data_IF_235006626394
#
_entry.id   IF_235006626394
#
_cell.length_a   1.000
_cell.length_b   1.000
_cell.length_c   1.000
_cell.angle_alpha   90.00
_cell.angle_beta   90.00
_cell.angle_gamma   90.00
#
_symmetry.space_group_name_H-M   'P 1'
#
loop_
_entity.id
_entity.type
_entity.pdbx_description
1 polymer ?
#
# COMPACT_ATOMS: atom_id res chain seq x y z
N UNK A 1 -45.24 -35.93 28.12
CA UNK A 1 -45.14 -34.55 27.58
C UNK A 1 -44.15 -33.89 27.83
N UNK A 2 -43.34 -33.87 26.95
CA UNK A 2 -41.99 -33.37 27.21
C UNK A 2 -42.25 -31.10 26.67
N UNK A 3 -42.25 -30.61 27.72
CA UNK A 3 -42.24 -28.72 27.28
C UNK A 3 -40.96 -27.99 26.52
N UNK A 4 -41.40 -28.09 25.53
CA UNK A 4 -40.19 -27.34 24.89
C UNK A 4 -39.93 -25.82 25.42
N UNK A 5 -38.86 -25.66 25.99
CA UNK A 5 -39.17 -24.26 25.92
C UNK A 5 -37.68 -23.33 24.90
N UNK A 6 -38.29 -22.39 24.26
CA UNK A 6 -37.80 -21.63 23.48
C UNK A 6 -36.66 -20.90 23.65
N UNK A 7 -35.36 -21.28 23.72
CA UNK A 7 -33.89 -19.95 23.37
C UNK A 7 -34.20 -18.73 22.43
N UNK A 8 -34.37 -17.99 23.35
CA UNK A 8 -34.67 -16.44 22.43
C UNK A 8 -33.06 -16.13 22.17
N UNK A 9 -33.21 -15.71 21.05
CA UNK A 9 -31.88 -15.03 20.42
C UNK A 9 -31.51 -13.52 20.85
N UNK A 10 -30.37 -14.12 21.33
CA UNK A 10 -29.68 -12.97 21.67
C UNK A 10 -28.44 -12.33 20.31
N UNK A 11 -29.02 -12.18 18.88
CA UNK A 11 -27.97 -11.46 18.31
C UNK A 11 -27.56 -10.20 17.55
N UNK A 12 -28.43 -9.64 18.62
CA UNK A 12 -28.48 -7.92 18.05
C UNK A 12 -27.98 -7.09 18.35
N UNK A 13 -26.52 -7.12 19.49
CA UNK A 13 -25.86 -6.79 19.86
C UNK A 13 -24.41 -6.31 19.72
N UNK A 14 -23.87 -7.52 18.39
CA UNK A 14 -22.80 -7.21 17.95
C UNK A 14 -22.66 -5.96 16.85
N UNK A 15 -23.38 -5.51 16.01
CA UNK A 15 -23.50 -4.77 14.95
C UNK A 15 -22.75 -3.16 15.85
N UNK A 16 -23.20 -2.58 16.62
CA UNK A 16 -23.15 -1.33 16.99
C UNK A 16 -21.64 -1.23 17.78
N UNK A 17 -21.61 -2.12 18.29
CA UNK A 17 -19.93 -2.06 18.83
C UNK A 17 -18.48 -2.13 17.67
N UNK A 18 -18.97 -2.46 16.94
CA UNK A 18 -18.51 -2.30 15.36
C UNK A 18 -18.32 -1.29 14.09
N UNK A 19 -19.13 -0.67 14.77
CA UNK A 19 -19.65 0.99 14.20
C UNK A 19 -19.10 1.42 14.81
N UNK A 20 -18.42 1.97 16.14
CA UNK A 20 -18.06 2.57 17.01
C UNK A 20 -16.28 2.38 16.93
N UNK A 21 -16.08 1.54 16.80
CA UNK A 21 -14.77 1.30 16.65
C UNK A 21 -13.68 1.82 15.31
N UNK A 22 -14.80 2.08 14.25
CA UNK A 22 -14.50 2.24 12.75
C UNK A 22 -13.57 4.09 13.11
N UNK A 23 -14.15 4.62 13.88
CA UNK A 23 -14.05 6.16 13.82
C UNK A 23 -12.47 6.31 14.87
N UNK A 24 -11.93 5.33 15.45
CA UNK A 24 -10.92 5.35 16.08
C UNK A 24 -9.72 4.86 15.60
N UNK A 25 -8.72 5.86 15.74
CA UNK A 25 -7.28 5.87 14.93
C UNK A 25 -6.35 5.50 15.76
N UNK A 26 -5.42 4.60 15.92
CA UNK A 26 -4.03 4.58 16.86
C UNK A 26 -3.05 5.46 16.58
N UNK A 27 -2.68 6.13 17.45
CA UNK A 27 -2.36 7.47 18.23
C UNK A 27 -0.83 6.86 17.17
N UNK A 28 0.15 5.81 17.03
CA UNK A 28 1.06 6.45 16.71
C UNK A 28 1.26 6.32 14.70
N UNK A 29 -0.51 5.73 14.66
CA UNK A 29 -1.29 6.36 12.97
C UNK A 29 -1.20 7.45 12.78
N UNK A 30 -1.81 8.40 13.84
CA UNK A 30 -1.98 9.51 13.81
C UNK A 30 -0.97 10.21 13.06
N UNK A 31 0.08 10.16 14.50
CA UNK A 31 1.06 10.87 14.16
C UNK A 31 2.24 10.51 12.74
N UNK A 32 1.96 9.42 12.34
CA UNK A 32 3.30 9.20 11.13
C UNK A 32 1.84 9.93 10.13
N UNK A 33 0.33 9.77 9.83
CA UNK A 33 -0.06 10.75 9.00
C UNK A 33 -0.21 12.13 9.13
N UNK A 34 0.50 12.59 10.16
CA UNK A 34 0.68 14.28 10.34
C UNK A 34 2.37 14.18 9.44
N UNK A 35 3.02 13.38 9.40
CA UNK A 35 4.03 13.47 8.49
C UNK A 35 5.50 13.87 9.55
N UNK A 36 4.85 13.59 10.69
CA UNK A 36 6.45 14.07 11.99
C UNK A 36 7.20 12.91 11.75
N UNK A 37 7.03 11.69 11.53
CA UNK A 37 7.99 10.52 11.70
C UNK A 37 7.41 9.06 11.14
N UNK A 38 7.94 7.69 11.57
CA UNK A 38 7.43 6.68 11.00
C UNK A 38 6.65 6.24 12.03
N UNK A 39 6.09 5.76 12.11
CA UNK A 39 4.85 4.81 13.08
C UNK A 39 5.61 4.11 14.01
N UNK A 40 6.91 3.52 13.96
CA UNK A 40 7.95 3.02 14.53
C UNK A 40 8.27 3.76 15.80
N UNK A 41 8.79 4.92 15.11
CA UNK A 41 9.09 6.03 15.79
C UNK A 41 8.25 6.77 16.70
N UNK A 42 7.13 6.74 15.68
CA UNK A 42 5.76 7.47 16.85
C UNK A 42 5.84 6.58 18.04
N UNK A 43 6.19 5.23 18.28
CA UNK A 43 5.83 4.62 19.19
C UNK A 43 6.58 4.86 20.41
N UNK A 44 8.08 5.51 19.94
CA UNK A 44 9.06 5.65 20.68
C UNK A 44 8.57 6.93 21.54
N UNK A 45 8.19 7.96 20.70
CA UNK A 45 8.13 9.11 21.16
C UNK A 45 6.33 8.99 22.10
N UNK A 46 5.51 8.07 21.60
CA UNK A 46 4.43 7.84 22.72
C UNK A 46 4.89 7.34 24.40
N UNK A 47 6.26 6.22 23.87
CA UNK A 47 6.93 5.97 25.07
C UNK A 47 7.34 6.91 26.19
N UNK A 48 8.22 7.72 25.74
CA UNK A 48 8.70 8.89 25.86
C UNK A 48 8.02 9.75 26.62
N UNK A 49 6.69 10.00 26.22
CA UNK A 49 5.78 10.92 26.45
C UNK A 49 5.57 12.20 26.18
N UNK A 50 6.49 12.73 25.04
CA UNK A 50 6.58 13.86 24.22
C UNK A 50 4.65 13.90 23.53
N UNK A 51 4.31 12.98 23.46
CA UNK A 51 3.12 13.20 22.71
C UNK A 51 1.88 12.79 23.84
N UNK A 52 0.56 14.81 23.75
CA UNK A 52 -0.05 14.79 24.15
C UNK A 52 -1.65 14.68 23.86
N UNK A 53 -2.70 14.03 24.32
CA UNK A 53 -4.21 14.06 23.29
C UNK A 53 -4.73 14.94 24.77
N UNK A 54 -5.68 15.46 24.03
CA UNK A 54 -6.47 16.48 24.70
C UNK A 54 -6.33 16.91 26.61
N UNK A 55 -4.50 17.53 26.15
CA UNK A 55 -3.77 17.85 26.70
C UNK A 55 -3.34 17.01 28.11
N UNK A 56 -3.40 15.45 27.90
CA UNK A 56 -2.67 14.52 28.76
C UNK A 56 -1.84 13.96 28.12
N UNK A 57 -0.46 13.66 28.53
CA UNK A 57 0.50 12.97 27.97
C UNK A 57 0.37 11.35 27.62
N UNK A 58 0.48 10.76 26.53
CA UNK A 58 -0.12 9.46 26.66
C UNK A 58 1.65 9.01 26.82
N UNK A 59 1.54 7.84 27.04
CA UNK A 59 2.76 6.81 27.23
C UNK A 59 2.41 5.79 26.74
N UNK A 60 1.31 5.33 27.08
CA UNK A 60 0.55 3.60 26.23
C UNK A 60 0.57 3.66 25.53
N UNK A 61 0.98 2.37 25.16
CA UNK A 61 1.34 1.58 23.26
C UNK A 61 -0.32 0.99 23.21
N UNK A 62 -0.34 1.60 21.81
CA UNK A 62 -1.55 0.85 21.08
C UNK A 62 -2.77 2.23 21.07
N UNK A 63 -2.35 2.79 22.06
CA UNK A 63 -3.55 4.02 22.30
C UNK A 63 -4.70 4.78 21.45
N UNK A 64 -5.70 4.71 21.15
CA UNK A 64 -6.32 5.05 19.55
C UNK A 64 -7.08 6.63 20.64
N UNK A 65 -6.77 7.57 19.19
CA UNK A 65 -7.64 8.87 19.23
C UNK A 65 -8.64 8.81 18.17
N UNK A 66 -9.94 10.09 18.65
CA UNK A 66 -10.78 10.18 17.65
C UNK A 66 -10.47 11.15 16.92
N UNK A 67 -11.10 11.30 15.60
CA UNK A 67 -10.92 12.49 14.83
C UNK A 67 -10.80 14.10 15.46
N UNK A 68 -11.60 14.03 16.47
CA UNK A 68 -11.79 15.26 17.07
C UNK A 68 -11.07 15.26 17.88
N UNK A 69 -9.66 14.94 18.86
CA UNK A 69 -8.89 14.54 19.75
C UNK A 69 -7.99 16.00 19.23
N UNK A 70 -7.72 16.60 20.00
CA UNK A 70 -6.24 17.63 19.91
C UNK A 70 -5.04 17.14 20.26
N UNK A 71 -4.29 16.39 19.43
CA UNK A 71 -3.04 15.48 19.22
C UNK A 71 -2.12 16.60 19.34
N UNK A 72 -1.10 16.64 19.96
CA UNK A 72 0.48 17.60 20.39
C UNK A 72 1.51 16.62 20.05
N UNK A 73 2.35 17.07 19.53
CA UNK A 73 3.77 16.56 19.54
C UNK A 73 4.73 17.49 19.79
N UNK A 74 5.74 17.83 20.88
CA UNK A 74 6.31 18.57 21.76
C UNK A 74 5.68 19.57 22.29
N UNK A 75 4.19 20.16 22.58
CA UNK A 75 3.53 20.65 22.50
C UNK A 75 2.95 21.90 21.43
N UNK A 76 3.45 21.44 19.92
CA UNK A 76 2.65 21.93 19.01
C UNK A 76 1.17 21.09 18.62
N UNK A 77 0.66 21.50 18.60
CA UNK A 77 -0.86 20.87 17.85
C UNK A 77 -0.65 20.40 16.43
N UNK A 78 -0.37 19.10 15.79
CA UNK A 78 -0.52 18.05 15.00
C UNK A 78 -1.89 17.98 13.84
N UNK A 79 -1.99 18.21 12.45
CA UNK A 79 -2.94 17.85 11.72
C UNK A 79 -2.63 17.22 11.07
N UNK A 80 -3.67 16.06 10.52
CA UNK A 80 -3.51 15.54 9.07
C UNK A 80 -3.25 15.97 8.31
N UNK A 81 -2.15 15.50 7.71
CA UNK A 81 -1.52 16.07 6.03
C UNK A 81 -3.22 15.85 4.80
N UNK A 82 -2.79 16.96 4.22
CA UNK A 82 -3.86 16.80 2.66
C UNK A 82 -3.44 15.50 2.18
N UNK A 83 -4.49 14.78 1.73
CA UNK A 83 -4.00 13.53 1.14
C UNK A 83 -3.71 13.81 -0.73
N UNK A 84 -2.38 13.17 -1.11
CA UNK A 84 -1.49 13.80 -2.06
C UNK A 84 -1.53 11.88 -2.36
N UNK A 85 -1.65 12.36 -4.22
CA UNK A 85 -1.29 11.38 -5.26
C UNK A 85 -0.49 11.98 -6.21
N UNK A 86 0.60 10.97 -6.70
CA UNK A 86 1.47 11.51 -7.32
C UNK A 86 1.67 10.22 -8.41
N UNK A 87 1.22 10.26 -9.95
CA UNK A 87 1.90 9.35 -10.77
C UNK A 87 2.81 9.79 -11.30
N UNK A 88 4.03 8.80 -11.39
CA UNK A 88 5.32 8.80 -11.70
C UNK A 88 5.44 7.74 -12.75
N UNK A 89 5.60 7.92 -14.30
CA UNK A 89 6.61 7.26 -14.98
C UNK A 89 7.67 6.76 -14.62
N UNK A 90 8.57 5.96 -14.16
CA UNK A 90 9.32 5.89 -13.77
C UNK A 90 10.48 5.44 -14.60
N UNK A 91 11.79 6.15 -15.30
CA UNK A 91 12.48 5.95 -15.86
C UNK A 91 13.49 5.01 -15.75
N UNK A 92 14.33 4.44 -16.59
CA UNK A 92 15.39 3.55 -16.08
C UNK A 92 16.45 4.20 -15.34
N UNK A 93 17.15 3.01 -14.69
CA UNK A 93 18.39 3.50 -13.94
C UNK A 93 17.93 4.26 -12.66
N UNK A 94 16.84 4.53 -11.95
CA UNK A 94 16.17 5.16 -10.76
C UNK A 94 15.30 3.48 -10.19
N UNK A 95 16.14 3.41 -8.80
CA UNK A 95 15.47 2.11 -7.40
C UNK A 95 14.11 2.89 -6.89
N UNK A 96 13.58 1.98 -6.92
CA UNK A 96 11.96 2.44 -5.68
C UNK A 96 12.03 2.02 -4.80
N UNK A 97 13.30 2.40 -3.87
CA UNK A 97 13.25 2.58 -2.44
C UNK A 97 13.55 3.42 -1.98
N UNK A 98 12.60 4.15 -0.77
CA UNK A 98 12.53 5.51 -0.10
C UNK A 98 13.56 6.15 0.36
N UNK A 99 14.43 4.41 1.27
CA UNK A 99 15.56 4.82 1.86
C UNK A 99 16.73 3.83 1.71
N UNK A 100 17.52 4.62 0.41
CA UNK A 100 18.72 3.14 -0.34
C UNK A 100 19.82 3.74 0.21
N UNK A 101 20.45 2.46 1.34
CA UNK A 101 21.38 2.49 2.30
C UNK A 101 22.85 2.65 0.96
N UNK A 102 22.95 2.37 -0.16
CA UNK A 102 23.50 2.54 -1.18
C UNK A 102 23.65 3.88 -1.71
N UNK A 103 22.82 4.88 -1.78
CA UNK A 103 22.60 6.06 -2.23
C UNK A 103 22.30 6.39 -3.35
N UNK A 104 21.75 5.38 -4.24
CA UNK A 104 22.20 5.68 -5.55
C UNK A 104 20.47 6.83 -5.75
N UNK A 105 20.71 6.42 -7.44
CA UNK A 105 19.43 7.39 -7.79
C UNK A 105 17.84 6.60 -7.57
N UNK A 106 17.01 7.14 -6.46
CA UNK A 106 16.46 7.04 -5.55
C UNK A 106 15.07 7.62 -6.87
N UNK A 107 13.88 7.33 -7.21
CA UNK A 107 12.37 7.92 -7.38
C UNK A 107 12.05 9.13 -6.66
N UNK A 108 12.66 9.01 -5.11
CA UNK A 108 12.23 10.18 -4.44
C UNK A 108 12.78 11.56 -4.86
N UNK A 109 13.73 11.48 -5.78
CA UNK A 109 14.38 12.84 -6.23
C UNK A 109 13.71 13.12 -7.09
N UNK A 110 12.63 12.12 -8.00
CA UNK A 110 12.15 12.79 -9.13
C UNK A 110 10.66 13.35 -8.99
N UNK A 111 10.00 12.98 -7.44
CA UNK A 111 9.26 13.69 -7.44
C UNK A 111 9.47 14.98 -5.91
N UNK A 112 10.41 15.24 -5.93
CA UNK A 112 11.43 16.07 -4.86
C UNK A 112 10.74 17.80 -5.24
N UNK A 113 9.93 18.41 -4.15
CA UNK A 113 9.08 19.85 -4.80
C UNK A 113 7.72 19.40 -4.94
N UNK A 114 7.27 18.50 -5.58
CA UNK A 114 6.40 18.17 -6.09
C UNK A 114 4.45 18.18 -4.81
N UNK A 115 5.32 18.30 -3.66
CA UNK A 115 4.19 18.19 -2.61
C UNK A 115 4.54 18.37 -1.72
N UNK A 116 4.09 19.04 -0.55
CA UNK A 116 4.83 19.45 0.65
C UNK A 116 4.69 17.94 1.48
N UNK A 117 3.92 17.37 1.55
CA UNK A 117 3.21 16.38 2.65
C UNK A 117 4.31 15.10 1.60
N UNK A 118 4.54 14.48 2.95
CA UNK A 118 5.46 13.01 2.93
C UNK A 118 4.30 12.04 1.64
N UNK A 119 5.26 11.36 0.77
CA UNK A 119 4.59 10.55 0.19
C UNK A 119 5.63 9.25 -0.08
N UNK A 120 4.90 8.52 0.21
CA UNK A 120 5.29 6.92 -0.29
C UNK A 120 5.15 6.10 -1.67
N UNK A 121 6.00 5.57 -2.11
CA UNK A 121 5.67 4.78 -3.21
C UNK A 121 4.99 3.38 -3.06
N UNK A 122 3.92 3.07 -4.25
CA UNK A 122 3.11 1.73 -4.07
C UNK A 122 3.85 0.82 -4.66
N UNK A 123 4.23 -0.66 -4.19
CA UNK A 123 4.69 -1.11 -5.27
C UNK A 123 6.55 -0.68 -5.20
N UNK A 124 6.50 -1.46 -6.39
CA UNK A 124 8.29 -1.45 -6.49
C UNK A 124 8.75 -1.98 -8.18
N UNK A 125 9.35 -1.53 -8.69
CA UNK A 125 10.02 -1.63 -9.95
C UNK A 125 11.01 -1.91 -9.75
N UNK A 126 11.83 -2.84 -10.37
CA UNK A 126 13.34 -2.96 -10.86
C UNK A 126 13.86 -1.44 -11.26
N UNK A 127 15.22 -1.89 -11.11
CA UNK A 127 16.16 -0.41 -11.65
C UNK A 127 16.48 -0.16 -13.32
N UNK A 128 16.48 -1.25 -14.00
CA UNK A 128 16.33 -0.87 -15.43
C UNK A 128 14.67 -1.44 -15.67
N UNK A 129 13.52 -1.46 -15.15
CA UNK A 129 12.46 -1.31 -16.07
C UNK A 129 11.73 -0.07 -15.25
N UNK A 130 11.08 0.38 -16.45
CA UNK A 130 9.95 1.97 -16.49
C UNK A 130 9.05 1.19 -16.58
N UNK A 131 7.64 2.26 -15.62
CA UNK A 131 6.36 2.51 -15.66
C UNK A 131 5.95 2.91 -14.81
N UNK A 132 5.17 3.04 -14.24
CA UNK A 132 3.87 3.54 -13.66
C UNK A 132 4.27 3.16 -12.12
N UNK A 133 4.05 3.87 -11.43
CA UNK A 133 4.99 4.06 -9.66
C UNK A 133 3.73 5.38 -9.10
N UNK A 134 2.61 4.61 -8.35
CA UNK A 134 2.12 5.76 -7.73
C UNK A 134 2.78 6.07 -6.34
N UNK A 135 2.81 7.45 -6.10
CA UNK A 135 2.76 7.66 -4.50
C UNK A 135 1.76 8.35 -3.71
N UNK A 136 1.44 8.21 -2.68
CA UNK A 136 0.32 8.88 -1.78
C UNK A 136 1.08 8.69 -0.18
N UNK A 137 0.57 9.54 0.66
CA UNK A 137 -0.07 9.57 2.17
C UNK A 137 -1.22 8.68 2.36
N UNK A 138 -1.92 8.02 1.67
CA UNK A 138 -3.32 7.74 1.88
C UNK A 138 -3.13 5.90 2.13
N UNK A 139 -2.89 5.79 3.52
CA UNK A 139 -2.68 4.56 4.04
C UNK A 139 -3.82 3.60 3.49
N UNK A 140 -5.17 4.40 3.64
CA UNK A 140 -5.87 3.39 3.38
C UNK A 140 -5.65 3.33 2.08
N UNK A 141 -5.89 3.54 0.88
CA UNK A 141 -5.45 3.35 -0.30
C UNK A 141 -4.30 2.44 -1.01
N UNK A 142 -3.30 2.79 0.19
CA UNK A 142 -2.17 1.31 0.34
C UNK A 142 -2.61 0.44 1.04
N UNK A 143 -3.18 0.23 1.68
CA UNK A 143 -3.41 -0.96 2.32
C UNK A 143 -4.31 -1.89 0.78
N UNK A 144 -5.37 -0.97 0.36
CA UNK A 144 -6.09 -1.81 -0.45
C UNK A 144 -5.81 -2.14 -1.75
N UNK A 145 -5.18 -1.68 -1.78
CA UNK A 145 -3.85 -1.46 -3.03
C UNK A 145 -2.64 -2.68 -3.16
N UNK A 146 -2.18 -3.47 -2.15
CA UNK A 146 -1.14 -4.20 -1.32
C UNK A 146 -1.69 -5.47 -0.52
N UNK A 147 -3.04 -5.13 -0.59
CA UNK A 147 -3.50 -6.98 -0.23
C UNK A 147 -3.44 -8.16 -1.44
N UNK A 148 -2.85 -9.02 -0.70
CA UNK A 148 -2.07 -10.05 -1.25
C UNK A 148 -3.56 -10.54 -2.22
N UNK A 149 -4.84 -11.00 -0.97
CA UNK A 149 -5.58 -11.37 -1.78
C UNK A 149 -6.70 -10.83 -3.06
N UNK A 150 -6.18 -9.59 -3.44
CA UNK A 150 -6.46 -8.75 -4.61
C UNK A 150 -6.26 -9.86 -5.59
N UNK A 151 -7.42 -9.86 -6.66
CA UNK A 151 -7.02 -10.08 -8.01
C UNK A 151 -6.57 -8.66 -8.41
N UNK A 152 -5.08 -8.21 -8.57
CA UNK A 152 -4.93 -7.46 -9.11
C UNK A 152 -4.35 -7.56 -10.50
N UNK A 153 -4.86 -6.85 -11.89
CA UNK A 153 -4.21 -6.93 -12.70
C UNK A 153 -3.15 -6.02 -12.90
N UNK A 154 -2.18 -6.61 -13.78
CA UNK A 154 -1.02 -5.90 -14.32
C UNK A 154 -0.32 -6.12 -15.33
N UNK A 155 -0.73 -5.27 -15.74
CA UNK A 155 0.07 -5.48 -17.50
C UNK A 155 1.68 -4.99 -17.93
N UNK A 156 2.38 -5.92 -18.69
CA UNK A 156 3.49 -5.97 -18.59
C UNK A 156 3.62 -5.73 -20.40
N UNK A 157 4.81 -4.90 -20.52
CA UNK A 157 5.40 -5.13 -22.18
C UNK A 157 7.30 -5.57 -21.61
N UNK A 158 6.93 -6.98 -22.68
CA UNK A 158 8.34 -7.56 -22.39
C UNK A 158 9.14 -7.19 -24.00
N UNK A 159 10.33 -6.90 -23.64
CA UNK A 159 10.74 -6.80 -25.43
C UNK A 159 11.77 -7.91 -24.92
N UNK A 160 11.69 -9.07 -26.21
CA UNK A 160 12.75 -10.38 -25.87
C UNK A 160 13.88 -10.12 -26.99
N UNK A 161 15.11 -10.67 -26.55
CA UNK A 161 15.99 -10.95 -27.52
C UNK A 161 15.91 -11.43 -29.01
N UNK A 162 15.19 -12.61 -29.06
CA UNK A 162 14.70 -13.06 -29.82
C UNK A 162 13.15 -12.96 -30.52
N UNK A 163 13.04 -13.12 -31.34
CA UNK A 163 10.93 -13.52 -31.98
C UNK A 163 10.45 -14.02 -31.42
N UNK A 164 9.11 -14.63 -30.70
CA UNK A 164 8.77 -15.41 -30.22
C UNK A 164 7.41 -15.61 -31.00
N UNK A 165 7.07 -17.39 -31.78
CA UNK A 165 6.70 -17.78 -32.31
C UNK A 165 4.53 -17.82 -31.26
N UNK A 166 3.57 -17.77 -32.27
CA UNK A 166 2.77 -18.30 -31.98
C UNK A 166 2.44 -19.47 -31.03
N UNK A 167 3.05 -20.26 -31.58
CA UNK A 167 3.17 -21.62 -30.54
C UNK A 167 3.95 -21.56 -29.32
N UNK A 168 4.93 -20.69 -29.32
CA UNK A 168 5.58 -20.53 -27.99
C UNK A 168 4.35 -19.50 -26.57
N UNK A 169 3.62 -18.65 -27.38
CA UNK A 169 3.04 -17.70 -26.55
C UNK A 169 2.09 -18.31 -26.00
N UNK A 170 1.23 -19.58 -26.92
CA UNK A 170 0.34 -20.69 -26.24
C UNK A 170 0.90 -21.60 -25.17
N UNK A 171 1.92 -21.77 -25.11
CA UNK A 171 2.71 -22.57 -24.12
C UNK A 171 2.75 -22.16 -22.89
N UNK A 172 3.49 -20.72 -23.17
CA UNK A 172 3.37 -19.80 -21.98
C UNK A 172 2.25 -19.75 -21.33
N UNK A 173 1.07 -19.32 -22.20
CA UNK A 173 -0.46 -19.45 -20.83
C UNK A 173 -0.40 -20.40 -20.30
N UNK A 174 -0.09 -21.54 -20.84
CA UNK A 174 -0.16 -23.03 -20.69
C UNK A 174 0.41 -23.96 -19.81
N UNK A 175 1.64 -23.01 -19.21
CA UNK A 175 2.56 -23.34 -18.00
C UNK A 175 2.23 -23.35 -16.85
N UNK A 176 1.84 -24.58 -15.82
CA UNK A 176 1.28 -24.40 -14.59
C UNK A 176 2.55 -23.28 -13.93
N UNK A 177 2.21 -22.58 -13.08
CA UNK A 177 2.95 -21.72 -12.31
C UNK A 177 3.77 -22.70 -11.37
N UNK A 178 4.25 -22.41 -10.73
CA UNK A 178 5.02 -22.74 -8.77
C UNK A 178 3.65 -22.53 -8.21
N UNK A 179 3.04 -23.12 -6.94
CA UNK A 179 1.94 -22.67 -6.57
C UNK A 179 2.77 -21.84 -5.24
N UNK A 180 4.46 -21.11 -5.08
CA UNK A 180 4.52 -20.42 -4.66
C UNK A 180 4.30 -18.99 -5.03
N UNK A 181 4.06 -18.82 -6.12
CA UNK A 181 4.21 -17.27 -6.49
C UNK A 181 2.61 -17.03 -6.82
N UNK A 182 1.58 -17.65 -6.20
CA UNK A 182 0.00 -17.67 -7.26
C UNK A 182 0.20 -16.25 -8.05
N UNK A 183 0.95 -16.60 -9.18
CA UNK A 183 0.59 -15.57 -10.30
C UNK A 183 -0.09 -16.55 -11.52
N UNK A 184 -1.01 -15.94 -12.28
CA UNK A 184 -1.88 -16.25 -12.77
C UNK A 184 -1.96 -15.48 -14.72
N UNK A 185 -1.06 -15.93 -15.55
CA UNK A 185 -1.03 -14.93 -16.29
C UNK A 185 -2.78 -15.56 -17.04
N UNK A 186 -3.48 -13.96 -17.29
CA UNK A 186 -4.74 -14.46 -17.62
C UNK A 186 -4.62 -13.84 -18.95
N UNK A 187 -3.22 -13.27 -19.77
CA UNK A 187 -3.25 -12.93 -21.42
C UNK A 187 -1.95 -12.72 -21.61
N UNK A 188 -1.27 -13.03 -23.14
CA UNK A 188 -0.06 -13.04 -23.72
C UNK A 188 -0.98 -12.69 -25.18
N UNK A 189 -0.39 -12.02 -25.49
CA UNK A 189 -0.42 -11.27 -26.73
C UNK A 189 1.27 -10.19 -27.22
N UNK A 190 1.29 -10.35 -28.94
CA UNK A 190 2.11 -9.26 -29.29
C UNK A 190 1.40 -7.85 -29.29
N UNK A 191 2.71 -6.83 -28.32
CA UNK A 191 2.09 -5.69 -28.43
C UNK A 191 2.20 -4.99 -29.63
N UNK A 192 3.26 -5.71 -30.27
CA UNK A 192 3.39 -4.92 -32.24
C UNK A 192 2.87 -5.87 -32.58
N UNK A 193 1.99 -5.92 -33.63
CA UNK A 193 1.84 -6.62 -34.42
C UNK A 193 2.93 -7.51 -35.84
N UNK A 194 3.84 -6.19 -36.52
CA UNK A 194 5.15 -5.95 -37.29
C UNK A 194 6.51 -6.29 -36.41
N UNK A 195 6.26 -6.56 -35.06
CA UNK A 195 7.66 -6.93 -34.15
C UNK A 195 7.44 -7.92 -33.15
N UNK A 196 7.59 -9.39 -33.13
CA UNK A 196 7.18 -10.44 -32.52
C UNK A 196 8.29 -10.49 -31.24
N UNK A 197 9.07 -9.71 -31.35
CA UNK A 197 9.91 -9.70 -29.79
C UNK A 197 9.90 -8.43 -28.97
N UNK A 198 8.27 -7.56 -29.22
CA UNK A 198 7.50 -7.03 -28.23
C UNK A 198 6.12 -7.91 -27.50
N UNK A 199 5.92 -8.48 -26.49
CA UNK A 199 5.60 -9.44 -25.98
C UNK A 199 4.51 -8.34 -25.09
N UNK A 200 2.94 -8.28 -24.73
CA UNK A 200 2.40 -7.68 -23.72
C UNK A 200 1.46 -9.02 -23.14
N UNK A 201 2.25 -8.78 -21.34
CA UNK A 201 1.72 -9.80 -20.34
C UNK A 201 0.72 -9.33 -19.42
N UNK A 202 -0.87 -9.77 -19.73
CA UNK A 202 -1.45 -9.39 -18.48
C UNK A 202 -1.55 -10.81 -17.37
N UNK A 203 -0.88 -10.44 -15.99
CA UNK A 203 -1.22 -11.08 -15.15
C UNK A 203 -1.62 -11.08 -14.43
N UNK A 204 -2.50 -11.97 -13.40
CA UNK A 204 -2.77 -11.38 -11.55
C UNK A 204 -2.50 -11.87 -10.93
N UNK A 205 -2.16 -11.29 -9.62
CA UNK A 205 -1.62 -11.81 -8.40
C UNK A 205 -1.07 -10.99 -7.42
N UNK A 206 -0.63 -11.13 -6.32
CA UNK A 206 -0.34 -10.29 -5.40
C UNK A 206 1.01 -9.31 -5.73
N UNK A 207 0.71 -8.01 -5.61
CA UNK A 207 1.67 -7.37 -5.52
C UNK A 207 2.41 -7.35 -4.78
#
# INVERSE_FOLDING_TARGET
MRKYTKKSNSRRNSNQSRKEDSSLIRLNKYIANAGICSRREADKFIEAGVVSVNGKAITQMGYKVKIDDIVKFNDSTIKNQKLQYILLNKPKNYVSSYNDPKKRNSIMRLIEGKCKELVLPIGKLDKITTGLILFTNDNDLVKKLSKKSQKTKIILQISLEKNMSPNELKRIKEIPYPNDYKLKINDISYSNMNDKKEVGIEIQGPT
#
